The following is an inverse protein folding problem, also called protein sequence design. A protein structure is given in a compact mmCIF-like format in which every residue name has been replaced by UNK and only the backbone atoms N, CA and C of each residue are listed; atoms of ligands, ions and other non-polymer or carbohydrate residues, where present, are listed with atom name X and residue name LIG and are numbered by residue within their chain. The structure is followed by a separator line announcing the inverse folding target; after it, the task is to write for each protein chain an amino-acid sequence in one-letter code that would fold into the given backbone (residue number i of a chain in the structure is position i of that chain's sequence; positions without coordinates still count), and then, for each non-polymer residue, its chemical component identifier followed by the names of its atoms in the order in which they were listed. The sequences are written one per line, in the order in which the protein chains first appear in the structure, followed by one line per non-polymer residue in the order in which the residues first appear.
data_IF_952216201125
#
_entry.id   IF_952216201125
#
_cell.length_a   1.000
_cell.length_b   1.000
_cell.length_c   1.000
_cell.angle_alpha   90.00
_cell.angle_beta   90.00
_cell.angle_gamma   90.00
#
_symmetry.space_group_name_H-M   'P 1'
#
loop_
_entity.id
_entity.type
_entity.pdbx_description
1 polymer ?
#
# COMPACT_ATOMS: atom_id res chain seq x y z
N UNK A 1 17.25 -8.26 -17.20
CA UNK A 1 15.58 -8.85 -16.66
C UNK A 1 15.32 -7.68 -16.40
N UNK A 2 14.13 -7.63 -17.20
CA UNK A 2 13.06 -6.41 -17.47
C UNK A 2 12.43 -6.71 -15.98
N UNK A 3 12.54 -5.98 -15.05
CA UNK A 3 11.36 -6.09 -13.90
C UNK A 3 9.93 -5.47 -14.21
N UNK A 4 8.97 -6.73 -14.24
CA UNK A 4 7.87 -6.85 -15.02
C UNK A 4 6.90 -5.68 -14.82
N UNK A 5 6.50 -4.99 -15.22
CA UNK A 5 5.10 -3.91 -14.45
C UNK A 5 3.79 -4.68 -14.02
N UNK A 6 4.33 -5.85 -14.38
CA UNK A 6 2.81 -6.91 -13.34
C UNK A 6 3.39 -7.01 -11.97
N UNK A 7 4.70 -7.21 -11.51
CA UNK A 7 5.20 -7.63 -10.29
C UNK A 7 5.09 -6.56 -9.56
N UNK A 8 5.10 -5.15 -10.03
CA UNK A 8 5.19 -3.90 -8.91
C UNK A 8 3.57 -3.97 -8.79
N UNK A 9 2.58 -3.96 -9.48
CA UNK A 9 0.90 -4.27 -9.54
C UNK A 9 0.75 -5.05 -8.40
N UNK A 10 1.34 -6.30 -8.59
CA UNK A 10 0.94 -7.34 -7.51
C UNK A 10 1.19 -7.16 -6.40
N UNK A 11 2.54 -6.68 -6.13
CA UNK A 11 3.07 -6.12 -4.95
C UNK A 11 2.37 -5.44 -4.26
N UNK A 12 1.60 -4.43 -4.93
CA UNK A 12 0.74 -2.99 -4.20
C UNK A 12 -0.23 -3.15 -3.77
N UNK A 13 -0.95 -4.35 -4.66
CA UNK A 13 -1.90 -5.35 -4.41
C UNK A 13 -2.17 -6.44 -3.32
N UNK A 14 -0.99 -7.13 -3.28
CA UNK A 14 -0.87 -7.83 -1.58
C UNK A 14 -0.86 -6.91 -0.61
N UNK A 15 -0.14 -5.83 -1.00
CA UNK A 15 0.18 -4.92 0.56
C UNK A 15 -1.17 -4.23 0.90
N UNK A 16 -1.53 -3.55 -0.02
CA UNK A 16 -3.27 -3.06 0.15
C UNK A 16 -3.91 -4.57 0.97
N UNK A 17 -4.40 -5.45 0.28
CA UNK A 17 -4.97 -6.82 1.02
C UNK A 17 -3.97 -6.72 2.89
N UNK A 18 -2.84 -7.09 3.21
CA UNK A 18 -2.59 -6.85 4.11
C UNK A 18 -3.02 -5.56 4.80
N UNK A 19 -2.87 -4.83 4.71
CA UNK A 19 -3.64 -3.55 5.64
C UNK A 19 -4.74 -3.48 6.06
N UNK A 20 -5.76 -4.01 5.02
CA UNK A 20 -7.21 -4.05 5.15
C UNK A 20 -7.23 -5.05 6.09
N UNK A 21 -6.50 -6.10 6.02
CA UNK A 21 -6.77 -7.32 6.77
C UNK A 21 -6.19 -6.84 8.31
N UNK A 22 -5.55 -6.45 8.23
CA UNK A 22 -4.83 -5.45 9.89
C UNK A 22 -6.09 -4.39 10.61
N UNK A 23 -6.86 -3.86 9.43
CA UNK A 23 -7.98 -3.00 10.07
C UNK A 23 -8.94 -3.74 10.23
N UNK A 24 -9.58 -4.95 9.52
CA UNK A 24 -10.28 -6.25 9.80
C UNK A 24 -9.75 -6.31 11.64
N UNK A 25 -8.91 -6.81 11.55
CA UNK A 25 -8.36 -7.41 13.03
C UNK A 25 -8.63 -6.48 13.82
N UNK A 26 -8.07 -5.52 13.27
CA UNK A 26 -8.04 -4.18 14.88
C UNK A 26 -9.54 -4.39 15.07
N UNK A 27 -10.64 -3.74 14.44
CA UNK A 27 -12.19 -3.73 14.26
C UNK A 27 -12.53 -5.30 15.23
N UNK A 28 -12.39 -6.27 14.91
CA UNK A 28 -12.58 -7.36 15.27
C UNK A 28 -12.32 -7.44 16.52
N UNK A 29 -11.08 -7.09 16.86
CA UNK A 29 -10.63 -7.40 18.21
C UNK A 29 -10.72 -6.32 19.09
N UNK A 30 -11.64 -4.93 18.75
CA UNK A 30 -11.31 -3.54 19.73
C UNK A 30 -11.91 -3.39 20.54
N UNK A 31 -12.08 -4.55 21.72
CA UNK A 31 -11.94 -3.77 23.06
C UNK A 31 -10.89 -3.44 23.69
N UNK A 32 -9.85 -3.20 22.97
CA UNK A 32 -8.38 -2.43 23.40
C UNK A 32 -8.54 -0.76 23.14
N UNK A 33 -8.41 0.14 24.10
CA UNK A 33 -8.32 1.14 24.12
C UNK A 33 -6.58 1.44 23.06
N UNK A 34 -6.44 1.94 22.10
CA UNK A 34 -5.79 2.70 20.92
C UNK A 34 -6.41 1.76 19.53
N UNK A 35 -7.06 0.48 19.49
CA UNK A 35 -7.67 -0.20 18.02
C UNK A 35 -8.14 1.35 17.07
N UNK A 36 -8.15 2.18 17.76
CA UNK A 36 -8.82 3.29 16.39
C UNK A 36 -7.42 4.28 16.00
N UNK A 37 -6.57 4.58 17.27
CA UNK A 37 -5.11 4.64 16.52
C UNK A 37 -4.65 4.00 15.78
N UNK A 38 -4.61 2.54 16.04
CA UNK A 38 -3.67 1.71 15.19
C UNK A 38 -4.67 1.68 13.87
N UNK A 39 -6.16 1.48 13.68
CA UNK A 39 -6.33 1.58 12.44
C UNK A 39 -6.54 2.88 11.16
N UNK A 40 -6.24 4.01 12.25
CA UNK A 40 -5.99 5.58 11.05
C UNK A 40 -4.84 5.46 10.80
N UNK A 41 -3.31 5.11 11.20
CA UNK A 41 -1.94 4.48 10.82
C UNK A 41 -2.07 3.84 9.38
N UNK A 42 -3.22 2.45 9.82
CA UNK A 42 -3.32 1.80 8.51
C UNK A 42 -3.88 2.61 7.60
N UNK A 43 -4.82 3.48 7.80
CA UNK A 43 -5.20 4.29 6.73
C UNK A 43 -4.68 5.35 6.13
N UNK A 44 -3.73 5.99 6.94
CA UNK A 44 -2.56 7.03 6.38
C UNK A 44 -1.92 5.73 5.58
N UNK A 45 -1.57 5.02 5.91
CA UNK A 45 -0.50 3.82 4.95
C UNK A 45 -1.20 3.04 3.64
N UNK A 46 -2.77 2.96 3.65
CA UNK A 46 -3.33 3.17 2.32
C UNK A 46 -3.53 3.97 1.73
N UNK A 47 -3.86 5.21 2.02
CA UNK A 47 -3.51 6.68 1.56
C UNK A 47 -2.58 6.73 0.68
N UNK A 48 -1.30 6.92 1.32
CA UNK A 48 0.11 6.89 1.00
C UNK A 48 0.28 6.00 -0.38
N UNK A 49 -0.34 4.73 0.12
CA UNK A 49 -0.01 3.78 -0.78
C UNK A 49 -0.87 3.64 -2.15
N UNK A 50 -1.71 4.58 -2.23
CA UNK A 50 -2.90 4.87 -3.27
C UNK A 50 -2.28 6.12 -4.23
N UNK A 51 -2.01 6.88 -3.56
CA UNK A 51 -0.85 8.26 -4.01
C UNK A 51 0.63 7.78 -4.54
N UNK A 52 1.18 6.70 -4.45
CA UNK A 52 2.14 6.28 -4.61
C UNK A 52 1.72 5.68 -6.41
N UNK A 53 0.76 4.59 -6.25
CA UNK A 53 0.22 4.26 -7.28
C UNK A 53 -0.47 5.35 -8.40
N UNK A 54 -1.55 6.50 -8.02
CA UNK A 54 -1.61 7.55 -8.61
C UNK A 54 -0.58 8.14 -9.67
N UNK A 55 0.23 8.32 -8.58
CA UNK A 55 1.72 9.37 -9.28
C UNK A 55 2.36 8.41 -10.49
N UNK A 56 2.17 6.71 -10.20
CA UNK A 56 2.92 5.95 -10.98
C UNK A 56 2.31 5.50 -12.00
N UNK A 57 1.16 5.05 -12.34
CA UNK A 57 0.29 5.06 -13.48
C UNK A 57 -1.35 4.98 -13.90
N UNK A 58 -1.14 6.77 -13.64
CA UNK A 58 -1.75 7.72 -14.53
C UNK A 58 -2.62 7.51 -15.74
N UNK A 59 -2.02 6.44 -16.09
CA UNK A 59 -2.52 5.64 -17.49
C UNK A 59 -2.46 3.83 -17.47
N UNK A 60 -1.30 3.59 -17.05
CA UNK A 60 -1.12 2.12 -17.00
C UNK A 60 -0.03 1.78 -16.15
N UNK A 61 -0.27 0.59 -15.67
CA UNK A 61 0.92 -0.18 -15.19
C UNK A 61 2.35 -0.56 -15.76
N UNK A 62 1.83 -0.60 -17.00
CA UNK A 62 2.87 -0.75 -17.85
C UNK A 62 3.79 0.26 -17.85
N UNK A 63 3.01 1.50 -17.60
CA UNK A 63 4.01 2.51 -18.09
C UNK A 63 4.59 3.39 -17.02
N UNK A 64 4.24 2.31 -15.43
CA UNK A 64 4.72 2.97 -14.16
C UNK A 64 6.35 2.98 -13.70
N UNK A 65 6.85 4.31 -13.86
CA UNK A 65 8.10 4.83 -14.01
C UNK A 65 8.89 4.25 -12.93
N UNK A 66 9.97 4.27 -13.25
CA UNK A 66 11.18 3.85 -11.99
C UNK A 66 11.39 4.64 -10.66
N UNK A 67 10.42 5.51 -10.96
CA UNK A 67 9.83 6.96 -9.77
C UNK A 67 8.93 6.13 -9.10
N UNK A 68 8.36 5.91 -9.33
CA UNK A 68 6.97 5.14 -8.51
C UNK A 68 7.46 3.54 -7.78
N UNK A 69 8.32 3.13 -8.43
CA UNK A 69 9.18 1.50 -7.88
C UNK A 69 9.88 2.38 -6.90
N UNK A 70 10.64 2.83 -6.73
CA UNK A 70 11.13 3.81 -5.75
C UNK A 70 10.51 4.54 -5.17
N UNK A 71 9.72 4.83 -4.82
CA UNK A 71 9.14 5.67 -4.02
C UNK A 71 8.35 4.61 -3.07
N UNK A 72 7.84 3.05 -4.02
CA UNK A 72 7.05 2.30 -3.21
C UNK A 72 8.06 1.06 -2.32
N UNK A 73 9.60 1.21 -3.18
CA UNK A 73 10.25 0.67 -1.82
C UNK A 73 10.74 1.60 -0.85
N UNK A 74 10.82 3.21 -0.73
CA UNK A 74 11.23 3.69 0.19
C UNK A 74 9.78 3.33 1.15
N UNK A 75 8.79 3.60 0.93
CA UNK A 75 7.18 3.51 1.84
C UNK A 75 7.43 2.04 2.20
N UNK A 76 7.91 0.85 1.76
CA UNK A 76 8.20 -0.96 2.04
C UNK A 76 9.05 -0.40 3.44
N UNK A 77 10.46 0.15 3.15
CA UNK A 77 11.44 0.34 4.09
C UNK A 77 10.98 1.71 5.44
N UNK A 78 9.76 2.24 5.69
CA UNK A 78 9.37 3.13 6.36
C UNK A 78 8.48 2.03 7.88
#
# INVERSE_FOLDING_TARGET
MRAQPRALETRVLARKAELIAEIIEYKKNSSRFGSAEAIDRIKVRLADLTQIVKDGAVDDWAKVGPKAKLRFDEWLAR
#
